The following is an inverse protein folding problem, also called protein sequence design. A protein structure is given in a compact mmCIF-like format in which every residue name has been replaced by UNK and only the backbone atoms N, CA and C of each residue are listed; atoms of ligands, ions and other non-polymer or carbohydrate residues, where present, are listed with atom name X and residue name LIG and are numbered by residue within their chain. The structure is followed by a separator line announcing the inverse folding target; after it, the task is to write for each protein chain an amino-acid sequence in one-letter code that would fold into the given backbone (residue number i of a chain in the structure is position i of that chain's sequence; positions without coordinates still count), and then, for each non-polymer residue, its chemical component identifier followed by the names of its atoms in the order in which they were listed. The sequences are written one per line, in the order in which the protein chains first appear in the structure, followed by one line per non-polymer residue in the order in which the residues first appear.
data_IF_798965891726
#
_entry.id   IF_798965891726
#
_cell.length_a   1.000
_cell.length_b   1.000
_cell.length_c   1.000
_cell.angle_alpha   90.00
_cell.angle_beta   90.00
_cell.angle_gamma   90.00
#
_symmetry.space_group_name_H-M   'P 1'
#
loop_
_entity.id
_entity.type
_entity.pdbx_description
1 polymer ?
#
# COMPACT_ATOMS: atom_id res chain seq x y z
N UNK A 1 8.52 32.87 13.41
CA UNK A 1 8.25 33.17 12.38
C UNK A 1 9.09 32.81 11.37
N UNK A 2 9.00 31.46 10.96
CA UNK A 2 9.82 31.20 9.71
C UNK A 2 9.74 31.71 8.44
N UNK A 3 10.62 32.27 7.93
CA UNK A 3 10.13 32.78 6.48
C UNK A 3 9.52 31.80 5.11
N UNK A 4 8.37 31.80 4.73
CA UNK A 4 7.38 31.28 4.16
C UNK A 4 7.96 31.45 2.24
N UNK A 5 8.76 31.79 2.58
CA UNK A 5 8.90 32.65 0.68
C UNK A 5 9.68 31.67 -0.38
N UNK A 6 10.23 30.31 0.03
CA UNK A 6 11.13 29.73 -0.72
C UNK A 6 10.34 28.20 -1.38
N UNK A 7 9.15 28.04 -1.30
CA UNK A 7 8.48 26.73 -1.47
C UNK A 7 8.10 26.83 -3.20
N UNK A 8 8.79 27.84 -3.93
CA UNK A 8 8.17 28.04 -5.69
C UNK A 8 8.67 26.43 -6.42
N UNK A 9 9.51 25.62 -5.77
CA UNK A 9 10.29 24.48 -6.88
C UNK A 9 9.91 23.44 -6.41
N UNK A 10 10.01 22.62 -6.48
CA UNK A 10 9.71 20.87 -6.69
C UNK A 10 10.89 20.63 -5.20
N UNK A 11 10.78 19.42 -4.95
CA UNK A 11 11.99 18.85 -3.75
C UNK A 11 12.97 18.79 -4.84
N UNK A 12 13.26 17.90 -5.66
CA UNK A 12 14.41 17.86 -6.67
C UNK A 12 14.43 18.54 -7.48
N UNK A 13 14.23 19.94 -8.20
CA UNK A 13 13.59 20.35 -9.15
C UNK A 13 14.97 21.35 -9.74
N UNK A 14 15.58 21.79 -8.28
CA UNK A 14 16.98 22.58 -8.36
C UNK A 14 17.76 21.56 -9.09
N UNK A 15 18.22 20.57 -8.05
CA UNK A 15 19.30 19.68 -8.88
C UNK A 15 19.07 19.20 -10.15
N UNK A 16 18.00 18.76 -10.61
CA UNK A 16 17.39 17.97 -11.44
C UNK A 16 17.71 19.17 -12.73
N UNK A 17 17.37 20.61 -12.69
CA UNK A 17 17.51 21.55 -14.06
C UNK A 17 18.85 22.19 -14.37
N UNK A 18 19.97 21.65 -12.71
CA UNK A 18 21.05 21.77 -13.18
C UNK A 18 21.89 20.80 -14.69
N UNK A 19 21.18 19.56 -14.65
CA UNK A 19 21.61 18.64 -15.15
C UNK A 19 21.77 18.79 -16.64
N UNK A 20 22.73 18.00 -17.19
CA UNK A 20 22.39 18.36 -18.84
C UNK A 20 21.09 17.69 -19.63
N UNK A 21 20.54 17.66 -20.49
CA UNK A 21 19.47 16.52 -21.04
C UNK A 21 19.97 15.27 -20.99
N UNK A 22 21.32 15.03 -21.77
CA UNK A 22 21.78 13.40 -21.71
C UNK A 22 21.63 12.72 -20.34
N UNK A 23 22.39 13.43 -19.59
CA UNK A 23 21.83 13.16 -17.92
C UNK A 23 20.61 12.66 -17.18
N UNK A 24 19.21 13.77 -17.63
CA UNK A 24 18.74 13.36 -17.65
C UNK A 24 17.28 11.88 -18.04
N UNK A 25 17.75 11.95 -19.25
CA UNK A 25 17.41 10.79 -19.99
C UNK A 25 18.00 9.82 -19.19
N UNK A 26 19.50 9.53 -19.00
CA UNK A 26 20.00 8.42 -18.66
C UNK A 26 19.51 8.00 -17.28
N UNK A 27 19.24 8.89 -16.03
CA UNK A 27 18.64 8.80 -15.12
C UNK A 27 17.07 8.82 -14.99
N UNK A 28 16.74 9.02 -15.90
CA UNK A 28 15.09 8.91 -16.17
C UNK A 28 14.50 7.36 -16.63
N UNK A 29 15.61 6.96 -17.83
CA UNK A 29 15.91 5.34 -18.44
C UNK A 29 16.01 4.63 -16.59
N UNK A 30 17.15 4.51 -16.08
CA UNK A 30 17.67 4.03 -14.64
C UNK A 30 16.84 3.69 -13.71
N UNK A 31 15.92 5.13 -13.69
CA UNK A 31 14.96 5.42 -12.25
C UNK A 31 13.64 4.12 -12.54
N UNK A 32 13.34 4.06 -14.03
CA UNK A 32 12.65 3.68 -14.56
C UNK A 32 12.63 2.13 -14.35
N UNK A 33 13.48 1.67 -14.85
CA UNK A 33 14.05 0.06 -15.16
C UNK A 33 14.45 -0.10 -13.45
N UNK A 34 15.00 0.27 -12.74
CA UNK A 34 15.43 -0.28 -11.65
C UNK A 34 14.26 -0.45 -10.80
N UNK A 35 13.24 0.36 -10.76
CA UNK A 35 11.83 0.76 -10.31
C UNK A 35 10.92 -0.70 -10.48
N UNK A 36 10.88 -0.78 -12.16
CA UNK A 36 10.23 -1.76 -12.69
C UNK A 36 10.65 -3.30 -12.21
N UNK A 37 12.03 -3.48 -12.33
CA UNK A 37 12.83 -4.91 -12.30
C UNK A 37 12.90 -5.09 -10.75
N UNK A 38 12.98 -3.58 -10.40
CA UNK A 38 12.80 -4.45 -8.42
C UNK A 38 11.54 -4.66 -8.14
N UNK A 39 10.66 -4.22 -8.78
CA UNK A 39 9.12 -4.72 -8.23
C UNK A 39 8.82 -5.73 -9.01
N UNK A 40 9.69 -6.65 -10.24
CA UNK A 40 9.40 -7.65 -10.55
C UNK A 40 10.05 -8.83 -9.80
N UNK A 41 10.80 -8.59 -9.13
CA UNK A 41 12.02 -9.38 -8.74
C UNK A 41 11.59 -9.79 -7.35
N UNK A 42 10.52 -8.49 -6.50
CA UNK A 42 10.09 -8.97 -5.24
C UNK A 42 8.62 -9.33 -5.09
N UNK A 43 8.29 -9.04 -6.20
CA UNK A 43 6.73 -9.30 -6.83
C UNK A 43 6.26 -11.28 -7.09
N UNK A 44 5.71 -11.60 -6.24
CA UNK A 44 5.52 -13.49 -6.04
C UNK A 44 4.46 -14.09 -6.05
N UNK A 45 3.34 -13.14 -6.61
CA UNK A 45 1.74 -13.68 -6.55
C UNK A 45 1.48 -15.17 -6.91
N UNK A 46 2.56 -15.93 -7.81
CA UNK A 46 2.45 -17.32 -8.35
C UNK A 46 1.67 -17.00 -9.42
N UNK A 47 1.05 -16.06 -10.01
CA UNK A 47 0.58 -15.68 -10.92
C UNK A 47 1.29 -14.60 -12.27
N UNK A 48 1.75 -15.15 -12.45
CA UNK A 48 2.80 -14.00 -13.50
C UNK A 48 2.51 -12.88 -14.07
N UNK A 49 1.09 -12.79 -15.06
CA UNK A 49 0.42 -11.78 -14.88
C UNK A 49 -0.06 -10.71 -14.30
N UNK A 50 -0.26 -11.45 -12.89
CA UNK A 50 -0.58 -10.42 -11.68
C UNK A 50 0.50 -9.72 -11.37
N UNK A 51 2.11 -10.54 -11.63
CA UNK A 51 3.13 -9.71 -10.97
C UNK A 51 3.36 -8.76 -12.00
N UNK A 52 3.51 -8.67 -12.90
CA UNK A 52 3.60 -7.92 -14.35
C UNK A 52 2.45 -6.62 -14.15
N UNK A 53 1.52 -6.42 -13.95
CA UNK A 53 0.56 -5.58 -13.77
C UNK A 53 1.14 -5.05 -11.76
N UNK A 54 1.09 -5.67 -11.48
CA UNK A 54 1.40 -5.22 -9.82
C UNK A 54 2.88 -4.41 -10.51
N UNK A 55 4.09 -4.83 -10.50
CA UNK A 55 5.26 -4.39 -10.78
C UNK A 55 5.30 -2.98 -12.34
N UNK A 56 4.01 -3.07 -12.71
CA UNK A 56 3.85 -1.62 -14.18
C UNK A 56 3.19 -0.29 -13.32
N UNK A 57 1.98 -0.92 -12.40
CA UNK A 57 1.57 0.12 -11.12
C UNK A 57 2.58 0.85 -10.69
N UNK A 58 3.17 0.13 -10.16
CA UNK A 58 4.35 0.78 -9.05
C UNK A 58 5.59 1.15 -9.93
N UNK A 59 5.88 0.82 -10.96
CA UNK A 59 6.58 1.82 -12.16
C UNK A 59 6.13 3.31 -11.95
N UNK A 60 4.65 2.85 -12.70
CA UNK A 60 4.20 4.00 -12.90
C UNK A 60 4.01 4.94 -11.84
N UNK A 61 3.16 4.71 -10.84
CA UNK A 61 3.26 5.21 -9.23
C UNK A 61 4.56 6.14 -9.13
N UNK A 62 5.76 5.75 -9.01
CA UNK A 62 6.61 6.05 -8.59
C UNK A 62 7.57 6.65 -9.79
N UNK A 63 7.22 6.49 -10.66
CA UNK A 63 7.09 7.64 -11.87
C UNK A 63 6.25 8.64 -12.39
N UNK A 64 5.58 9.01 -11.64
CA UNK A 64 4.27 10.09 -11.09
C UNK A 64 4.75 10.75 -10.63
N UNK A 65 5.03 10.02 -9.47
CA UNK A 65 5.08 11.06 -8.31
C UNK A 65 6.68 11.26 -8.05
N UNK A 66 7.86 10.61 -8.79
CA UNK A 66 9.05 11.48 -8.88
C UNK A 66 9.10 13.07 -10.21
N UNK A 67 8.44 12.81 -10.94
CA UNK A 67 8.40 13.62 -12.34
C UNK A 67 7.44 14.55 -11.82
N UNK A 68 6.41 14.70 -10.48
CA UNK A 68 5.75 15.76 -9.70
C UNK A 68 6.84 16.88 -9.47
N UNK A 69 7.88 15.95 -8.64
CA UNK A 69 8.92 16.63 -7.96
C UNK A 69 9.91 17.54 -8.74
N UNK A 70 10.38 16.60 -10.02
CA UNK A 70 11.28 16.80 -10.31
C UNK A 70 11.41 18.01 -11.52
N UNK A 71 9.74 18.10 -11.95
CA UNK A 71 9.55 19.46 -12.51
C UNK A 71 8.44 20.33 -12.37
N UNK A 72 8.45 20.40 -10.90
CA UNK A 72 7.04 21.43 -10.04
C UNK A 72 6.77 22.48 -11.26
N UNK A 73 7.35 23.32 -11.33
CA UNK A 73 7.54 24.63 -12.05
C UNK A 73 7.12 24.53 -12.98
N UNK A 74 7.26 23.18 -14.05
CA UNK A 74 7.22 23.49 -15.46
C UNK A 74 5.57 23.56 -15.78
N UNK A 75 5.04 22.90 -14.91
CA UNK A 75 3.43 22.53 -15.21
C UNK A 75 2.97 24.10 -14.77
N UNK A 76 1.68 23.89 -15.44
CA UNK A 76 0.16 25.12 -15.22
C UNK A 76 -0.01 24.69 -13.58
N UNK A 77 0.03 25.55 -12.95
CA UNK A 77 -0.87 26.09 -11.47
C UNK A 77 -1.82 24.66 -11.47
N UNK A 78 -2.91 24.94 -12.39
CA UNK A 78 -3.82 23.51 -12.09
C UNK A 78 -3.51 22.24 -12.46
N UNK A 79 -2.32 21.89 -13.58
CA UNK A 79 -1.89 20.77 -13.65
C UNK A 79 -1.01 19.88 -12.59
N UNK A 80 -0.29 21.28 -11.71
CA UNK A 80 0.30 21.01 -10.69
C UNK A 80 -0.82 20.24 -9.13
N UNK A 81 -1.87 21.04 -9.18
CA UNK A 81 -2.55 20.56 -8.22
C UNK A 81 -3.48 19.19 -8.91
N UNK A 82 -3.67 19.06 -9.45
CA UNK A 82 -4.14 18.30 -10.13
C UNK A 82 -3.10 16.62 -10.14
N UNK A 83 -2.23 16.76 -10.57
CA UNK A 83 -1.16 15.89 -10.35
C UNK A 83 -0.57 15.47 -8.76
N UNK A 84 -0.63 17.01 -8.09
CA UNK A 84 -0.47 16.21 -6.70
C UNK A 84 -1.65 15.62 -5.82
N UNK A 85 -2.72 15.96 -6.28
CA UNK A 85 -3.99 15.61 -5.49
C UNK A 85 -3.87 14.06 -5.92
N UNK A 86 -3.91 13.92 -7.75
CA UNK A 86 -3.49 12.11 -8.33
C UNK A 86 -2.51 11.41 -7.22
N UNK A 87 -1.83 12.18 -6.90
CA UNK A 87 -0.63 11.22 -6.35
C UNK A 87 -0.62 10.74 -4.91
N UNK A 88 -1.29 12.23 -3.69
CA UNK A 88 -1.97 11.63 -2.76
C UNK A 88 -3.29 11.06 -2.96
N UNK A 89 -4.13 10.73 -3.67
CA UNK A 89 -5.08 9.89 -3.79
C UNK A 89 -4.91 8.67 -3.88
N UNK A 90 -3.61 8.48 -5.08
CA UNK A 90 -3.31 6.78 -5.03
C UNK A 90 -2.08 6.31 -4.09
N UNK A 91 -1.34 6.89 -3.87
CA UNK A 91 -0.34 6.87 -2.53
C UNK A 91 -1.67 6.40 -1.44
N UNK A 92 -2.16 7.26 -1.25
CA UNK A 92 -3.27 6.92 0.29
C UNK A 92 -4.27 5.39 -0.35
N UNK A 93 -4.52 5.52 -1.66
CA UNK A 93 -5.46 4.30 -2.20
C UNK A 93 -4.73 2.88 -2.00
N UNK A 94 -3.38 2.59 -2.17
CA UNK A 94 -2.29 1.76 -2.25
C UNK A 94 -2.48 1.77 -0.67
N UNK A 95 -1.90 1.98 0.08
CA UNK A 95 -1.89 1.82 1.68
C UNK A 95 -3.49 1.30 2.05
N UNK A 96 -3.99 1.96 1.73
CA UNK A 96 -5.78 1.81 2.17
C UNK A 96 -6.44 0.47 1.69
N UNK A 97 -6.17 0.17 0.34
CA UNK A 97 -6.19 -1.28 -0.58
C UNK A 97 -5.01 -2.59 0.43
N UNK A 98 -4.12 -1.97 0.63
CA UNK A 98 -2.94 -3.17 1.33
C UNK A 98 -3.76 -3.56 2.60
N UNK A 99 -4.23 -2.39 3.77
CA UNK A 99 -4.31 -2.63 5.28
C UNK A 99 -5.57 -3.31 4.99
N UNK A 100 -6.84 -2.71 4.20
CA UNK A 100 -7.67 -3.71 4.06
C UNK A 100 -7.62 -5.07 3.90
N UNK A 101 -6.67 -5.57 2.55
CA UNK A 101 -6.19 -6.79 2.80
C UNK A 101 -6.03 -7.77 3.89
N UNK A 102 -4.96 -6.65 4.03
CA UNK A 102 -3.85 -7.65 5.64
C UNK A 102 -5.03 -7.49 6.90
N UNK A 103 -6.29 -6.57 7.40
CA UNK A 103 -6.56 -6.68 8.42
C UNK A 103 -8.20 -7.70 8.07
N UNK A 104 -8.36 -8.03 6.93
CA UNK A 104 -9.33 -9.09 6.71
C UNK A 104 -9.04 -10.27 6.55
N UNK A 105 -7.82 -10.87 6.37
CA UNK A 105 -6.76 -11.93 6.39
C UNK A 105 -6.63 -12.02 7.84
N UNK A 106 -6.31 -11.36 8.50
CA UNK A 106 -5.74 -11.44 10.36
C UNK A 106 -7.05 -11.92 11.14
N UNK A 107 -7.77 -10.97 10.57
CA UNK A 107 -9.70 -11.13 11.39
C UNK A 107 -9.85 -12.79 10.85
N UNK A 108 -10.04 -13.39 9.48
CA UNK A 108 -10.54 -14.58 9.33
C UNK A 108 -9.38 -15.42 9.80
N UNK A 109 -8.26 -15.25 9.70
CA UNK A 109 -7.11 -16.45 10.92
C UNK A 109 -7.29 -16.38 11.86
N UNK A 110 -7.65 -15.60 12.32
CA UNK A 110 -8.20 -15.19 14.07
C UNK A 110 -9.24 -16.09 14.17
N UNK A 111 -10.39 -15.66 13.72
CA UNK A 111 -11.83 -16.42 13.77
C UNK A 111 -11.55 -17.93 13.62
N UNK A 112 -10.69 -18.67 12.59
CA UNK A 112 -10.31 -19.92 12.02
C UNK A 112 -9.33 -20.38 13.12
N UNK A 113 -8.43 -19.71 13.85
CA UNK A 113 -7.57 -20.16 14.85
C UNK A 113 -8.86 -20.49 16.25
N UNK A 114 -9.53 -19.75 16.37
CA UNK A 114 -10.06 -19.62 17.82
C UNK A 114 -11.18 -20.57 17.74
N UNK A 115 -11.84 -20.83 16.20
CA UNK A 115 -12.75 -22.23 15.90
C UNK A 115 -12.01 -23.52 16.24
N UNK A 116 -10.69 -23.62 15.79
CA UNK A 116 -10.13 -24.88 15.63
C UNK A 116 -9.88 -24.62 17.52
N UNK A 117 -9.15 -24.35 17.95
CA UNK A 117 -9.40 -24.17 19.49
C UNK A 117 -9.89 -24.58 20.24
N UNK A 118 -11.34 -24.33 20.09
CA UNK A 118 -12.75 -25.08 20.70
C UNK A 118 -12.99 -26.32 20.97
N UNK A 119 -13.10 -26.62 22.14
CA UNK A 119 -12.91 -27.93 22.53
C UNK A 119 -14.71 -28.42 21.66
N UNK A 120 -14.42 -29.65 20.96
CA UNK A 120 -15.61 -30.41 20.26
C UNK A 120 -16.99 -30.27 21.40
N UNK A 121 -17.94 -30.05 20.80
CA UNK A 121 -19.28 -30.17 21.96
C UNK A 121 -20.01 -31.41 22.24
N UNK A 122 -20.30 -31.72 23.19
CA UNK A 122 -20.50 -33.13 23.84
C UNK A 122 -21.35 -33.32 23.07
N UNK A 123 -21.17 -34.86 22.35
CA UNK A 123 -22.06 -35.27 21.37
C UNK A 123 -23.79 -36.33 21.94
N UNK A 124 -23.56 -36.75 23.14
CA UNK A 124 -24.84 -37.10 23.47
C UNK A 124 -26.29 -36.88 24.11
N UNK A 125 -26.27 -35.95 23.07
CA UNK A 125 -27.90 -35.25 23.55
C UNK A 125 -28.49 -35.08 22.23
N UNK A 126 -29.88 -35.67 22.21
CA UNK A 126 -30.94 -35.71 21.28
C UNK A 126 -30.77 -34.09 20.51
N UNK A 127 -30.09 -32.79 21.04
CA UNK A 127 -30.68 -31.55 20.22
C UNK A 127 -29.17 -30.96 19.95
N UNK A 128 -28.30 -32.63 19.71
CA UNK A 128 -27.14 -31.69 19.21
C UNK A 128 -26.68 -30.94 18.08
N UNK A 129 -27.85 -31.12 16.88
CA UNK A 129 -27.47 -30.26 15.77
C UNK A 129 -27.88 -28.89 16.03
N UNK A 130 -29.30 -28.68 16.73
CA UNK A 130 -29.62 -27.48 17.27
C UNK A 130 -28.79 -26.45 17.90
N UNK A 131 -28.15 -26.98 18.80
CA UNK A 131 -27.28 -26.42 19.78
C UNK A 131 -26.37 -26.26 19.24
N UNK A 132 -25.58 -27.12 18.11
CA UNK A 132 -24.43 -26.36 17.63
C UNK A 132 -24.27 -25.18 16.57
N UNK A 133 -25.58 -25.37 15.62
CA UNK A 133 -26.20 -23.86 14.88
C UNK A 133 -26.20 -22.69 16.19
N UNK A 134 -26.39 -22.89 17.16
CA UNK A 134 -26.61 -21.82 18.17
C UNK A 134 -25.16 -21.54 18.24
N UNK A 135 -23.98 -22.64 18.65
CA UNK A 135 -23.06 -22.01 19.45
C UNK A 135 -22.08 -21.60 17.63
N UNK A 136 -22.61 -21.98 16.90
CA UNK A 136 -21.54 -21.12 15.63
C UNK A 136 -21.90 -19.88 14.97
N UNK A 137 -23.62 -19.96 15.29
CA UNK A 137 -24.24 -18.28 15.30
C UNK A 137 -23.55 -17.31 16.37
N UNK A 138 -23.78 -17.81 18.08
CA UNK A 138 -22.80 -16.81 18.75
C UNK A 138 -21.45 -16.72 18.38
N UNK A 139 -20.58 -17.67 17.89
CA UNK A 139 -19.18 -17.93 17.80
C UNK A 139 -19.29 -16.26 16.34
N UNK A 140 -19.73 -16.47 15.50
CA UNK A 140 -20.24 -15.54 14.50
C UNK A 140 -20.20 -14.10 15.04
N UNK A 141 -21.74 -13.82 15.77
CA UNK A 141 -21.69 -12.54 16.20
C UNK A 141 -20.76 -12.32 17.47
N UNK A 142 -20.10 -13.02 18.17
CA UNK A 142 -19.08 -12.68 19.17
C UNK A 142 -17.64 -12.11 18.20
N UNK A 143 -17.38 -13.21 17.58
CA UNK A 143 -16.61 -12.92 16.40
C UNK A 143 -16.48 -11.26 15.73
N UNK A 144 -17.75 -11.34 15.20
CA UNK A 144 -17.67 -9.93 14.25
C UNK A 144 -17.83 -9.03 15.12
N UNK A 145 -18.28 -8.72 16.56
CA UNK A 145 -18.33 -8.15 17.51
C UNK A 145 -16.88 -7.48 18.20
N UNK A 146 -15.78 -8.95 18.08
CA UNK A 146 -14.56 -8.59 18.79
C UNK A 146 -13.49 -8.25 17.60
N UNK A 147 -13.96 -8.62 16.24
CA UNK A 147 -13.34 -7.55 15.05
C UNK A 147 -13.90 -6.03 14.98
N UNK A 148 -14.60 -5.78 15.05
CA UNK A 148 -15.24 -4.45 15.14
C UNK A 148 -14.73 -3.17 16.28
N UNK A 149 -14.80 -4.03 17.76
CA UNK A 149 -14.15 -3.67 18.79
C UNK A 149 -12.58 -3.14 18.57
N UNK A 150 -12.36 -4.17 18.01
CA UNK A 150 -11.13 -4.38 18.14
C UNK A 150 -10.72 -3.12 16.60
N UNK A 151 -10.94 -3.43 15.81
CA UNK A 151 -11.01 -2.02 14.51
C UNK A 151 -10.94 -0.60 15.18
N UNK A 152 -11.82 -0.67 15.87
CA UNK A 152 -12.45 0.19 16.68
C UNK A 152 -10.84 1.22 17.47
N UNK A 153 -10.70 0.04 18.56
CA UNK A 153 -9.38 0.62 19.65
C UNK A 153 -8.31 0.70 19.35
N UNK A 154 -7.84 -0.09 17.84
CA UNK A 154 -6.50 0.59 16.85
C UNK A 154 -6.40 1.51 16.19
N UNK A 155 -7.92 2.18 16.25
CA UNK A 155 -7.86 3.22 15.26
C UNK A 155 -6.86 2.61 13.73
N UNK A 156 -7.66 1.70 13.65
CA UNK A 156 -7.12 0.63 12.16
C UNK A 156 -7.54 2.48 10.79
N UNK A 157 -8.40 3.00 10.72
CA UNK A 157 -8.70 4.05 9.86
C UNK A 157 -7.91 5.36 9.90
N UNK A 158 -7.44 5.58 11.31
CA UNK A 158 -6.13 6.50 11.14
C UNK A 158 -5.15 5.95 10.53
N UNK A 159 -4.80 4.79 11.09
CA UNK A 159 -3.24 4.10 10.27
C UNK A 159 -3.45 3.92 8.89
N UNK A 160 -4.35 3.65 8.60
CA UNK A 160 -3.87 2.87 7.07
C UNK A 160 -5.16 4.01 5.84
N UNK A 161 -5.20 5.36 6.63
CA UNK A 161 -5.88 6.33 5.61
C UNK A 161 -5.46 7.90 6.07
N UNK A 162 -5.78 7.78 7.37
CA UNK A 162 -5.70 9.70 7.61
C UNK A 162 -4.03 9.88 8.07
N UNK A 163 -2.92 8.83 8.30
CA UNK A 163 -1.69 9.02 8.67
C UNK A 163 -0.76 9.30 7.21
N UNK A 164 -1.12 8.30 5.96
CA UNK A 164 -0.60 8.10 5.11
C UNK A 164 -1.27 9.51 4.52
N UNK A 165 -2.07 9.85 4.00
CA UNK A 165 -2.81 11.05 3.92
C UNK A 165 -1.70 12.49 4.06
N UNK A 166 -1.65 12.91 6.02
CA UNK A 166 -0.97 13.16 5.96
C UNK A 166 0.61 13.80 5.72
N UNK A 167 0.93 12.46 5.88
CA UNK A 167 2.04 12.37 5.58
C UNK A 167 2.57 12.89 4.06
N UNK A 168 1.52 12.40 3.03
CA UNK A 168 1.41 12.93 1.45
C UNK A 168 1.74 14.25 1.64
N UNK A 169 0.51 14.60 2.47
CA UNK A 169 0.48 16.39 2.35
C UNK A 169 1.66 16.82 2.73
N UNK A 170 2.49 16.75 3.98
CA UNK A 170 3.49 17.27 4.51
C UNK A 170 4.44 17.50 3.44
N UNK A 171 4.94 15.76 2.67
CA UNK A 171 5.76 15.84 1.76
C UNK A 171 5.54 16.61 0.08
N UNK A 172 4.22 16.13 0.13
CA UNK A 172 4.41 17.14 -1.27
C UNK A 172 3.78 18.31 -1.60
N UNK A 173 2.27 18.99 -0.64
CA UNK A 173 2.23 20.20 -0.44
C UNK A 173 3.30 21.16 0.10
N UNK A 174 3.69 20.69 1.66
CA UNK A 174 4.33 21.45 2.63
C UNK A 174 6.11 21.22 2.21
N UNK A 175 6.33 19.86 1.58
CA UNK A 175 7.75 19.76 1.58
C UNK A 175 8.14 20.20 2.89
N UNK A 176 8.51 19.81 3.55
CA UNK A 176 8.91 19.75 5.09
C UNK A 176 10.67 19.79 4.85
N UNK A 177 10.54 18.87 4.20
CA UNK A 177 11.94 18.26 3.73
C UNK A 177 13.04 19.25 2.92
N UNK A 178 13.76 19.97 3.19
CA UNK A 178 14.73 20.45 2.34
C UNK A 178 15.94 19.67 2.03
N UNK A 179 15.56 18.60 0.76
CA UNK A 179 16.98 18.41 0.47
C UNK A 179 17.48 18.60 -0.41
N UNK A 180 18.71 19.54 -0.60
CA UNK A 180 19.83 20.43 -1.54
C UNK A 180 20.35 19.44 -1.39
N UNK A 181 20.59 19.94 -3.00
CA UNK A 181 21.99 19.16 -3.67
C UNK A 181 21.79 17.77 -4.62
N UNK A 182 22.76 17.16 -4.53
CA UNK A 182 22.90 15.90 -5.20
C UNK A 182 22.82 14.72 -4.38
N UNK A 183 23.24 14.70 -3.04
CA UNK A 183 22.38 13.72 -2.25
C UNK A 183 21.17 13.79 -2.03
N UNK A 184 20.95 15.10 -1.23
CA UNK A 184 18.77 15.14 -1.26
C UNK A 184 18.11 14.87 -2.28
N UNK A 185 18.93 14.87 -3.72
CA UNK A 185 18.15 14.11 -5.04
C UNK A 185 17.94 12.92 -4.72
N UNK A 186 19.29 12.48 -4.49
CA UNK A 186 19.32 10.82 -4.63
C UNK A 186 18.37 10.17 -3.91
N UNK A 187 18.73 10.65 -2.29
CA UNK A 187 17.85 9.95 -1.43
C UNK A 187 16.44 10.25 -1.21
N UNK A 188 15.66 11.21 -1.86
CA UNK A 188 14.57 11.39 -2.57
C UNK A 188 14.17 10.51 -3.51
N UNK A 189 14.32 10.57 -4.35
CA UNK A 189 14.05 9.23 -5.55
C UNK A 189 13.99 8.00 -5.58
N UNK A 190 15.71 7.85 -4.99
CA UNK A 190 16.26 6.56 -4.31
C UNK A 190 14.93 6.10 -3.45
N UNK A 191 14.77 6.39 -2.22
CA UNK A 191 13.63 6.27 -1.22
C UNK A 191 12.38 6.19 -2.04
N UNK A 192 11.93 7.09 -2.88
CA UNK A 192 10.76 6.44 -3.71
C UNK A 192 10.48 5.12 -3.86
N UNK A 193 11.67 4.54 -4.39
CA UNK A 193 11.94 3.68 -5.61
C UNK A 193 11.88 2.48 -4.15
N UNK A 194 12.05 2.33 -3.54
CA UNK A 194 12.42 1.52 -2.71
C UNK A 194 11.06 1.81 -1.97
N UNK A 195 10.87 2.18 -1.45
CA UNK A 195 9.31 2.40 -0.67
C UNK A 195 8.15 1.81 -1.68
N UNK A 196 8.50 2.29 -2.76
CA UNK A 196 7.11 1.55 -3.76
C UNK A 196 7.75 -0.02 -3.86
N UNK A 197 8.90 -0.15 -4.16
CA UNK A 197 9.73 -1.88 -4.21
C UNK A 197 9.25 -2.85 -2.51
N UNK A 198 9.11 -1.91 -1.51
CA UNK A 198 8.51 -2.37 -0.48
C UNK A 198 7.16 -2.71 -0.31
N UNK A 199 6.43 -1.69 -1.04
CA UNK A 199 4.80 -1.70 -1.29
C UNK A 199 4.16 -3.22 -1.96
N UNK A 200 5.23 -2.72 -2.72
CA UNK A 200 4.70 -3.80 -4.36
C UNK A 200 4.88 -5.97 -3.73
N UNK A 201 5.88 -6.02 -2.67
CA UNK A 201 6.52 -6.69 -2.36
C UNK A 201 5.19 -7.47 -1.12
N UNK A 202 4.85 -6.30 -0.22
CA UNK A 202 4.19 -6.28 0.83
C UNK A 202 2.82 -6.57 -0.21
N UNK A 203 2.12 -6.23 -1.13
CA UNK A 203 0.83 -6.39 -1.82
C UNK A 203 0.98 -7.68 -2.55
N UNK A 204 2.30 -8.16 -3.27
CA UNK A 204 2.43 -9.37 -3.71
C UNK A 204 1.98 -10.55 -2.41
N UNK A 205 2.53 -10.41 -1.51
CA UNK A 205 2.52 -11.66 -0.17
C UNK A 205 0.82 -11.54 -0.17
N UNK A 206 0.31 -10.52 -0.24
CA UNK A 206 -1.16 -10.74 0.56
C UNK A 206 -2.13 -10.95 -0.83
N UNK A 207 -2.14 -10.64 -2.00
CA UNK A 207 -2.74 -11.25 -3.19
C UNK A 207 -2.26 -12.59 -3.31
N UNK A 208 -1.17 -12.84 -3.21
CA UNK A 208 -1.00 -14.67 -3.02
C UNK A 208 -1.84 -14.94 -2.04
N UNK A 209 -1.61 -14.67 -0.81
CA UNK A 209 -2.59 -15.23 0.33
C UNK A 209 -3.83 -14.98 -0.20
N UNK A 210 -4.57 -14.35 -0.62
CA UNK A 210 -5.94 -14.43 -0.96
C UNK A 210 -5.75 -15.41 -2.28
N UNK A 211 -4.96 -15.45 -2.88
CA UNK A 211 -5.56 -16.54 -4.32
C UNK A 211 -5.12 -17.69 -3.58
N UNK A 212 -4.42 -18.12 -2.23
CA UNK A 212 -4.11 -19.32 -1.59
C UNK A 212 -5.51 -19.85 -1.49
N UNK A 213 -6.25 -19.02 0.07
CA UNK A 213 -7.36 -19.44 0.27
C UNK A 213 -8.28 -19.67 -0.26
N UNK A 214 -8.51 -19.10 -2.00
CA UNK A 214 -9.85 -19.18 -2.63
C UNK A 214 -9.46 -20.56 -3.16
N UNK A 215 -8.35 -20.74 -3.76
CA UNK A 215 -7.43 -22.01 -4.37
C UNK A 215 -8.24 -23.28 -3.19
N UNK A 216 -7.92 -23.15 -1.83
CA UNK A 216 -7.80 -23.87 -0.64
C UNK A 216 -9.62 -24.55 -0.61
N UNK A 217 -10.26 -23.28 -0.60
CA UNK A 217 -11.91 -23.37 -0.58
C UNK A 217 -12.31 -24.21 -1.76
N UNK A 218 -11.94 -23.75 -2.93
CA UNK A 218 -12.52 -24.64 -4.12
C UNK A 218 -12.25 -25.99 -3.78
N UNK A 219 -10.84 -26.27 -4.17
CA UNK A 219 -10.67 -27.87 -3.70
C UNK A 219 -11.45 -28.16 -2.91
N UNK A 220 -11.99 -27.51 -1.56
CA UNK A 220 -12.63 -28.13 -0.74
C UNK A 220 -14.09 -28.36 -0.92
N UNK A 221 -14.46 -27.69 -1.75
CA UNK A 221 -16.12 -27.68 -2.34
C UNK A 221 -16.09 -28.81 -3.73
N UNK A 222 -15.18 -28.78 -4.36
CA UNK A 222 -15.32 -29.82 -5.10
C UNK A 222 -14.62 -31.50 -4.89
N UNK A 223 -14.02 -31.74 -4.07
CA UNK A 223 -13.56 -32.89 -3.67
C UNK A 223 -14.75 -33.87 -2.78
#
# INVERSE_FOLDING_TARGET
MVNNHRRKFGITERYWTSLSEDQKIKWKLLSRTLTFLGALAVTKTGINYIDWVIAACIATFSFLLIESQRSYTRYSIGMRKKLTRISIASGVACIFFVGIIYFSQAAVFSLASTFTSMPPPHSDDKYHELRSAFQLLIYFCAGIYGIVKAFRKLNIIELIYRLPRQQMIKLLIHKEYELEGFYGFICFEIGVILAAICYSSVAATLIGGVLEIINITIRTIYN
#
